data_IF_784730650371
#
_entry.id   IF_784730650371
#
_cell.length_a   1.000
_cell.length_b   1.000
_cell.length_c   1.000
_cell.angle_alpha   90.00
_cell.angle_beta   90.00
_cell.angle_gamma   90.00
#
_symmetry.space_group_name_H-M   'P 1'
#
loop_
_entity.id
_entity.type
_entity.pdbx_description
1 polymer ?
#
# COMPACT_ATOMS: atom_id res chain seq x y z
N UNK A 1 -7.26 4.52 -11.18
CA UNK A 1 -6.80 4.46 -12.42
C UNK A 1 -7.91 2.91 -12.72
N UNK A 2 -8.55 2.62 -13.79
CA UNK A 2 -9.67 1.70 -14.35
C UNK A 2 -8.95 0.93 -15.50
N UNK A 3 -9.71 -0.02 -15.31
CA UNK A 3 -9.56 -0.87 -16.83
C UNK A 3 -10.58 -1.78 -16.77
N UNK A 4 -10.83 -2.04 -18.06
CA UNK A 4 -12.57 -2.12 -18.64
C UNK A 4 -12.21 -3.01 -19.45
N UNK A 5 -12.47 -4.08 -19.13
CA UNK A 5 -12.48 -5.41 -20.48
C UNK A 5 -13.92 -6.34 -20.56
N UNK A 6 -13.83 -6.35 -22.21
CA UNK A 6 -15.08 -6.81 -22.72
C UNK A 6 -15.16 -6.89 -24.13
N UNK A 7 -16.51 -6.68 -24.51
CA UNK A 7 -16.90 -6.67 -25.74
C UNK A 7 -17.20 -5.23 -25.78
N UNK A 8 -16.74 -4.60 -26.92
CA UNK A 8 -16.68 -2.62 -27.24
C UNK A 8 -18.26 -2.27 -26.77
N UNK A 9 -19.21 -2.84 -27.00
CA UNK A 9 -20.53 -2.42 -26.33
C UNK A 9 -20.42 -1.95 -24.57
N UNK A 10 -19.97 -3.57 -23.71
CA UNK A 10 -19.63 -3.80 -22.37
C UNK A 10 -18.65 -2.92 -21.80
N UNK A 11 -17.71 -2.49 -22.29
CA UNK A 11 -16.72 -1.39 -22.37
C UNK A 11 -17.13 0.07 -21.68
N UNK A 12 -18.22 0.41 -23.59
CA UNK A 12 -18.45 1.59 -23.44
C UNK A 12 -19.61 1.47 -22.15
N UNK A 13 -20.18 1.20 -22.06
CA UNK A 13 -21.53 0.91 -20.64
C UNK A 13 -21.03 1.25 -19.63
N UNK A 14 -19.20 0.33 -19.14
CA UNK A 14 -18.64 0.53 -18.20
C UNK A 14 -17.99 1.85 -17.71
N UNK A 15 -17.53 2.41 -19.44
CA UNK A 15 -17.05 3.78 -18.81
C UNK A 15 -18.55 4.82 -18.70
N UNK A 16 -19.25 4.78 -19.34
CA UNK A 16 -20.35 5.44 -19.13
C UNK A 16 -20.47 5.53 -17.85
N UNK A 17 -20.90 4.55 -16.87
CA UNK A 17 -21.39 4.18 -15.26
C UNK A 17 -20.53 4.77 -14.88
N UNK A 18 -19.10 4.57 -14.46
CA UNK A 18 -17.96 4.82 -13.77
C UNK A 18 -17.87 6.25 -13.97
N UNK A 19 -18.53 7.27 -15.02
CA UNK A 19 -18.14 8.68 -15.79
C UNK A 19 -19.11 8.88 -14.38
N UNK A 20 -20.69 8.38 -15.13
CA UNK A 20 -21.60 9.19 -14.45
C UNK A 20 -21.63 9.08 -12.58
N UNK A 21 -20.73 7.88 -12.05
CA UNK A 21 -20.73 7.80 -10.51
C UNK A 21 -19.58 9.02 -10.38
N UNK A 22 -18.41 8.92 -10.58
CA UNK A 22 -17.19 10.06 -10.71
C UNK A 22 -18.06 11.56 -10.48
N UNK A 23 -18.86 11.79 -11.94
CA UNK A 23 -19.49 13.40 -11.72
C UNK A 23 -20.50 13.38 -10.50
N UNK A 24 -20.96 12.08 -9.93
CA UNK A 24 -22.07 12.03 -8.51
C UNK A 24 -21.25 12.62 -7.02
N UNK A 25 -20.32 12.15 -7.23
CA UNK A 25 -19.35 12.09 -6.55
C UNK A 25 -18.15 13.50 -6.44
N UNK A 26 -18.56 14.46 -7.38
CA UNK A 26 -17.38 15.52 -7.39
C UNK A 26 -16.85 15.57 -7.90
N UNK A 27 -16.21 14.09 -8.39
CA UNK A 27 -14.88 14.10 -9.61
C UNK A 27 -14.90 15.00 -10.56
N UNK A 28 -13.64 15.04 -11.21
CA UNK A 28 -13.40 16.31 -12.42
C UNK A 28 -12.69 15.30 -13.42
N UNK A 29 -12.66 16.16 -14.36
CA UNK A 29 -11.28 15.57 -15.48
C UNK A 29 -11.06 14.30 -15.57
N UNK A 30 -12.43 13.67 -15.71
CA UNK A 30 -12.53 12.16 -16.32
C UNK A 30 -11.77 11.40 -17.73
N UNK A 31 -10.86 11.21 -17.89
CA UNK A 31 -10.11 10.55 -19.22
C UNK A 31 -9.89 9.31 -19.37
N UNK A 32 -10.38 8.65 -20.23
CA UNK A 32 -10.70 7.53 -20.78
C UNK A 32 -9.96 7.12 -22.41
N UNK A 33 -9.66 6.04 -22.58
CA UNK A 33 -8.69 5.79 -23.92
C UNK A 33 -9.16 4.06 -24.18
N UNK A 34 -8.72 4.09 -25.49
CA UNK A 34 -8.55 2.68 -26.02
C UNK A 34 -7.29 2.66 -26.94
N UNK A 35 -7.51 3.73 -27.38
CA UNK A 35 -5.84 3.54 -28.02
C UNK A 35 -4.89 3.03 -27.43
N UNK A 36 -4.00 1.87 -28.09
CA UNK A 36 -2.79 1.48 -26.69
C UNK A 36 -2.16 2.98 -26.79
N UNK A 37 -1.29 3.88 -27.64
CA UNK A 37 -0.58 4.72 -27.05
C UNK A 37 -0.98 5.80 -26.01
N UNK A 38 -2.98 6.08 -26.11
CA UNK A 38 -3.38 6.89 -25.24
C UNK A 38 -3.23 6.35 -23.79
N UNK A 39 -3.96 4.59 -24.29
CA UNK A 39 -3.63 4.44 -22.71
C UNK A 39 -2.08 4.40 -22.04
N UNK A 40 -1.29 4.25 -22.34
CA UNK A 40 -0.12 3.58 -22.01
C UNK A 40 0.62 5.21 -21.32
N UNK A 41 0.04 6.38 -22.29
CA UNK A 41 -0.03 8.18 -22.00
C UNK A 41 -0.96 8.06 -20.17
N UNK A 42 -1.88 7.54 -20.29
CA UNK A 42 -2.95 7.20 -19.41
C UNK A 42 -2.27 6.54 -17.71
N UNK A 43 -1.54 5.12 -17.87
CA UNK A 43 -0.75 4.48 -17.07
C UNK A 43 0.59 4.68 -17.04
N UNK A 44 1.21 5.91 -17.79
CA UNK A 44 2.31 6.57 -17.15
C UNK A 44 2.05 7.14 -16.24
N UNK A 45 1.08 7.73 -15.87
CA UNK A 45 0.89 9.00 -14.62
C UNK A 45 0.95 7.81 -13.82
N UNK A 46 0.07 6.25 -13.42
CA UNK A 46 0.55 5.87 -12.17
C UNK A 46 1.29 5.06 -12.22
N UNK A 47 2.41 4.74 -13.04
CA UNK A 47 3.41 3.95 -12.89
C UNK A 47 4.74 4.82 -12.34
N UNK A 48 4.60 6.59 -12.73
CA UNK A 48 5.16 7.33 -12.43
C UNK A 48 4.65 7.73 -10.84
N UNK A 49 4.05 7.50 -10.28
CA UNK A 49 3.07 8.09 -9.01
C UNK A 49 4.29 7.90 -7.67
N UNK A 50 4.96 6.66 -7.80
CA UNK A 50 6.27 6.94 -6.68
C UNK A 50 7.32 7.63 -7.02
N UNK A 51 7.19 7.67 -7.95
CA UNK A 51 8.74 8.46 -8.41
C UNK A 51 8.21 10.21 -8.34
N UNK A 52 6.76 10.56 -8.54
CA UNK A 52 6.50 11.80 -8.47
C UNK A 52 6.53 12.35 -7.03
N UNK A 53 5.98 11.61 -6.05
CA UNK A 53 6.66 11.55 -4.45
C UNK A 53 7.29 11.38 -4.07
N UNK A 54 8.57 10.97 -4.42
CA UNK A 54 10.12 11.19 -4.45
C UNK A 54 10.84 12.24 -4.42
N UNK A 55 10.51 12.88 -6.11
CA UNK A 55 11.09 13.89 -6.65
C UNK A 55 10.85 15.43 -6.15
N UNK A 56 9.22 15.66 -5.27
CA UNK A 56 9.23 16.20 -4.28
C UNK A 56 10.10 17.03 -3.68
N UNK A 57 11.43 16.14 -3.13
CA UNK A 57 12.35 16.67 -2.56
C UNK A 57 13.89 16.29 -3.13
N UNK A 58 14.96 16.87 -3.25
CA UNK A 58 16.05 16.82 -3.89
C UNK A 58 16.90 15.32 -2.87
N UNK A 59 17.61 14.60 -3.56
CA UNK A 59 17.95 13.22 -2.84
C UNK A 59 17.37 12.61 -2.10
N UNK A 60 16.05 12.34 -1.84
CA UNK A 60 15.45 11.72 -1.10
C UNK A 60 15.28 10.15 -1.76
N UNK A 61 14.84 9.93 -0.57
CA UNK A 61 14.43 7.89 -0.88
C UNK A 61 12.95 8.05 -0.57
N UNK A 62 12.59 6.73 -1.62
CA UNK A 62 11.43 6.22 -1.07
C UNK A 62 11.58 5.27 0.24
N UNK A 63 10.45 5.50 0.59
CA UNK A 63 10.21 4.95 1.82
C UNK A 63 8.50 4.49 1.64
N UNK A 64 8.42 2.84 1.51
CA UNK A 64 7.05 2.28 1.16
C UNK A 64 6.22 1.96 2.12
N UNK A 65 5.22 2.13 2.95
CA UNK A 65 4.36 1.11 3.62
C UNK A 65 3.32 0.63 2.73
N UNK A 66 2.54 -0.55 3.23
CA UNK A 66 1.51 -1.11 3.02
C UNK A 66 0.78 -2.09 4.03
N UNK A 67 -0.37 -1.99 3.98
CA UNK A 67 -1.48 -2.75 4.65
C UNK A 67 -2.70 -2.94 3.66
N UNK A 68 -3.27 -4.16 3.87
CA UNK A 68 -4.66 -4.23 3.26
C UNK A 68 -5.29 -4.67 4.45
N UNK A 69 -6.59 -4.04 4.07
CA UNK A 69 -8.32 -3.80 4.70
C UNK A 69 -9.09 -4.78 4.21
N UNK A 70 -10.38 -4.85 5.09
CA UNK A 70 -11.70 -5.48 4.51
C UNK A 70 -12.61 -4.39 3.85
N UNK A 71 -12.53 -4.29 2.65
CA UNK A 71 -13.24 -3.17 1.61
C UNK A 71 -14.21 -2.41 2.70
N UNK A 72 -15.43 -2.38 3.44
CA UNK A 72 -15.75 -1.86 3.88
C UNK A 72 -14.99 -0.82 5.53
N UNK A 73 -13.72 -1.59 5.55
CA UNK A 73 -12.96 -0.18 6.33
C UNK A 73 -12.00 0.60 6.04
N UNK A 74 -12.08 0.38 4.10
CA UNK A 74 -10.78 1.20 3.46
C UNK A 74 -10.50 2.46 3.79
N UNK A 75 -11.96 3.39 3.76
CA UNK A 75 -12.23 4.56 3.60
C UNK A 75 -12.02 5.20 5.30
N UNK A 76 -12.49 4.81 6.16
CA UNK A 76 -12.28 4.96 7.48
C UNK A 76 -10.60 4.82 7.92
N UNK A 77 -9.38 3.48 6.98
CA UNK A 77 -8.25 3.41 7.47
C UNK A 77 -7.29 5.00 6.50
N UNK A 78 -8.25 5.30 5.11
CA UNK A 78 -7.80 5.92 4.58
C UNK A 78 -7.89 7.12 5.08
N UNK A 79 -9.30 8.00 6.04
CA UNK A 79 -8.87 9.01 6.25
C UNK A 79 -8.08 9.07 7.96
N UNK A 80 -8.19 7.83 8.60
CA UNK A 80 -7.07 7.79 9.50
C UNK A 80 -6.07 8.24 9.28
N UNK A 81 -5.27 7.27 8.12
CA UNK A 81 -3.93 7.53 7.88
C UNK A 81 -3.41 9.12 7.26
N UNK A 82 -4.56 10.04 6.79
CA UNK A 82 -4.67 11.31 6.21
C UNK A 82 -4.40 12.20 7.74
N UNK A 83 -5.04 11.74 8.77
CA UNK A 83 -4.54 12.63 9.68
C UNK A 83 -3.17 12.17 10.54
N UNK A 84 -3.10 10.94 10.21
CA UNK A 84 -1.61 10.77 10.63
C UNK A 84 -0.70 11.53 10.03
N UNK A 85 -0.37 11.85 9.20
CA UNK A 85 -0.25 12.44 7.96
C UNK A 85 -0.20 14.10 7.53
N UNK A 86 -0.94 14.31 8.73
CA UNK A 86 -1.31 15.78 8.78
C UNK A 86 -0.14 16.69 9.31
N UNK A 87 0.46 16.33 9.95
CA UNK A 87 1.61 16.98 10.50
C UNK A 87 3.73 16.40 10.30
N UNK A 88 3.26 15.77 9.23
CA UNK A 88 4.74 14.80 8.97
C UNK A 88 5.05 15.84 7.93
N UNK A 89 6.38 15.54 8.54
CA UNK A 89 7.33 16.33 8.55
C UNK A 89 8.25 16.46 6.38
N UNK A 90 8.32 15.12 6.23
CA UNK A 90 8.41 14.62 5.01
C UNK A 90 7.17 14.43 4.02
N UNK A 91 7.80 14.82 2.04
CA UNK A 91 6.35 14.93 1.53
C UNK A 91 5.88 13.03 1.57
N UNK A 92 4.52 13.36 1.57
CA UNK A 92 3.78 11.64 2.07
C UNK A 92 2.65 11.63 0.50
N UNK A 93 2.31 10.62 0.22
CA UNK A 93 0.95 10.04 -0.75
C UNK A 93 0.30 8.93 -0.55
N UNK A 94 -0.74 8.73 -0.52
CA UNK A 94 -1.35 7.40 -0.28
C UNK A 94 -1.70 7.08 -1.68
N UNK A 95 -1.33 5.82 -2.12
CA UNK A 95 -1.60 5.24 -3.13
C UNK A 95 -2.54 3.79 -2.82
N UNK A 96 -2.96 2.90 -3.77
CA UNK A 96 -3.61 1.74 -3.43
C UNK A 96 -4.34 1.25 -4.61
N UNK A 97 -3.74 -0.34 -4.49
CA UNK A 97 -5.14 -1.15 -5.35
C UNK A 97 -6.71 -0.99 -4.46
N UNK A 98 -7.17 -0.25 -4.44
CA UNK A 98 -8.38 -0.06 -3.58
C UNK A 98 -9.71 -1.10 -3.93
N UNK A 99 -9.56 -1.97 -5.17
CA UNK A 99 -10.55 -2.94 -5.84
C UNK A 99 -10.37 -4.05 -4.60
N UNK A 100 -9.18 -4.23 -3.76
CA UNK A 100 -9.04 -5.40 -2.79
C UNK A 100 -8.84 -4.70 -1.86
N UNK A 101 -9.07 -4.10 -1.00
CA UNK A 101 -8.84 -3.21 0.36
C UNK A 101 -7.36 -2.67 0.39
N UNK A 102 -6.48 -2.71 -0.05
CA UNK A 102 -4.99 -2.67 -0.37
C UNK A 102 -4.58 -0.77 -0.82
N UNK A 103 -3.69 -0.26 0.61
CA UNK A 103 -3.31 0.82 0.25
C UNK A 103 -2.23 0.94 0.84
N UNK A 104 -1.16 1.86 0.51
CA UNK A 104 0.26 2.06 1.43
C UNK A 104 0.28 3.71 0.78
N UNK A 105 1.40 4.19 1.81
CA UNK A 105 2.10 5.07 1.77
C UNK A 105 3.36 5.02 1.17
N UNK A 106 3.70 6.17 0.31
CA UNK A 106 5.14 5.93 -0.09
C UNK A 106 5.46 7.66 0.64
N UNK A 107 6.75 8.09 1.64
CA UNK A 107 7.15 8.53 1.99
C UNK A 107 8.58 8.93 1.25
N UNK A 108 9.08 10.42 0.90
CA UNK A 108 10.10 11.12 0.38
C UNK A 108 11.29 10.73 1.41
N UNK A 109 11.97 10.31 1.79
CA UNK A 109 12.52 10.67 3.18
C UNK A 109 14.33 10.74 3.06
N UNK A 110 14.80 11.94 4.04
CA UNK A 110 16.58 11.67 4.07
C UNK A 110 16.97 10.70 4.30
N UNK A 111 17.65 9.37 3.98
CA UNK A 111 18.03 8.24 4.85
C UNK A 111 19.56 8.77 5.29
N UNK A 112 19.57 9.63 5.50
CA UNK A 112 20.90 10.31 6.72
C UNK A 112 20.20 11.00 7.94
N UNK A 113 19.11 11.39 8.00
CA UNK A 113 18.21 11.91 9.32
C UNK A 113 17.33 10.74 9.28
N UNK A 114 18.15 10.63 11.04
CA UNK A 114 17.05 9.76 11.65
C UNK A 114 16.19 10.44 12.39
N UNK A 115 15.58 11.27 12.20
CA UNK A 115 14.06 11.94 13.04
C UNK A 115 13.30 11.60 12.10
N UNK A 116 13.91 11.74 10.53
CA UNK A 116 12.58 11.66 9.66
C UNK A 116 12.39 10.13 9.23
N UNK A 117 13.31 9.25 9.67
CA UNK A 117 13.19 7.60 9.69
C UNK A 117 12.43 7.11 10.89
N UNK A 118 12.51 7.78 12.68
CA UNK A 118 11.75 7.27 13.00
C UNK A 118 10.33 8.35 13.31
N UNK A 119 9.83 9.22 12.86
CA UNK A 119 8.87 9.39 12.49
C UNK A 119 8.16 8.60 11.45
N UNK A 120 8.76 8.75 10.21
CA UNK A 120 7.83 7.55 9.44
C UNK A 120 7.85 5.91 9.92
N UNK A 121 9.08 5.58 10.77
CA UNK A 121 8.79 4.41 11.52
C UNK A 121 6.94 4.23 12.11
N UNK A 122 7.27 5.48 13.17
CA UNK A 122 6.08 5.37 13.97
C UNK A 122 4.59 5.59 13.25
N UNK A 123 4.79 6.48 12.30
CA UNK A 123 2.98 7.03 11.58
C UNK A 123 2.85 5.36 11.00
N UNK A 124 3.51 4.77 10.14
CA UNK A 124 3.90 3.39 9.37
C UNK A 124 3.28 2.23 10.66
N UNK A 125 3.81 2.24 12.10
CA UNK A 125 3.38 1.54 12.63
C UNK A 125 2.30 1.61 13.29
N UNK A 126 1.32 2.81 13.52
CA UNK A 126 0.51 3.16 13.78
C UNK A 126 -1.21 3.02 12.84
N UNK A 127 -0.42 3.05 11.28
CA UNK A 127 -1.23 2.39 10.38
C UNK A 127 -0.92 0.87 10.13
N UNK A 128 -0.34 0.18 10.52
CA UNK A 128 -0.01 -1.22 10.53
C UNK A 128 -1.27 -1.47 11.81
N UNK A 129 -1.05 -1.07 12.50
CA UNK A 129 -1.91 -1.47 14.37
C UNK A 129 -3.22 -1.39 14.23
N UNK A 130 -3.65 0.13 13.45
CA UNK A 130 -5.39 0.15 12.74
C UNK A 130 -5.69 -0.66 12.37
N UNK A 131 -4.98 -0.82 11.17
CA UNK A 131 -5.31 -1.86 9.69
C UNK A 131 -5.65 -3.19 10.47
N UNK A 132 -4.58 -3.52 11.88
CA UNK A 132 -4.59 -4.99 12.22
C UNK A 132 -6.21 -4.80 13.20
N UNK A 133 -6.42 -3.70 13.65
CA UNK A 133 -7.81 -3.86 15.27
C UNK A 133 -8.76 -3.89 13.89
N UNK A 134 -8.99 -3.30 12.65
CA UNK A 134 -10.65 -3.21 11.91
C UNK A 134 -10.36 -4.82 10.90
N UNK A 135 -9.25 -5.68 11.74
CA UNK A 135 -9.58 -7.08 11.02
C UNK A 135 -8.60 -7.39 9.36
N UNK A 136 -8.44 -6.44 9.05
CA UNK A 136 -6.57 -6.11 7.99
C UNK A 136 -5.46 -6.86 8.60
N UNK A 137 -4.67 -6.64 7.72
CA UNK A 137 -2.90 -7.29 7.80
C UNK A 137 -2.02 -6.06 7.65
N UNK A 138 -1.32 -6.69 8.04
CA UNK A 138 0.22 -5.91 8.43
C UNK A 138 0.82 -5.37 6.95
N UNK A 139 0.13 -6.26 6.05
CA UNK A 139 1.09 -6.13 4.52
C UNK A 139 -0.13 -6.97 3.35
N UNK A 140 0.00 -5.94 2.02
CA UNK A 140 -0.81 -6.76 0.96
C UNK A 140 0.01 -7.12 -0.01
N UNK A 141 1.00 -6.26 -0.61
CA UNK A 141 1.42 -6.94 -1.98
C UNK A 141 2.73 -7.01 -1.84
N UNK A 142 3.55 -6.14 -0.61
CA UNK A 142 4.61 -6.43 -0.19
C UNK A 142 5.87 -7.13 0.55
N UNK A 143 4.96 -8.16 0.88
CA UNK A 143 5.41 -9.28 2.29
C UNK A 143 5.53 -8.55 3.56
N UNK A 144 6.23 -9.48 4.39
CA UNK A 144 6.63 -9.36 5.70
C UNK A 144 7.83 -8.23 6.10
N UNK A 145 8.80 -9.32 5.63
CA UNK A 145 10.54 -9.06 5.45
C UNK A 145 11.10 -9.01 6.56
N UNK A 146 12.05 -8.35 7.18
CA UNK A 146 12.58 -7.63 8.31
C UNK A 146 12.13 -6.70 8.58
N UNK A 147 11.10 -6.00 7.97
CA UNK A 147 10.44 -4.68 8.36
C UNK A 147 9.10 -5.05 9.09
N UNK A 148 8.34 -5.70 8.77
CA UNK A 148 7.12 -6.46 9.41
C UNK A 148 6.70 -7.68 10.27
N UNK A 149 8.24 -8.16 10.75
CA UNK A 149 8.31 -9.32 11.64
C UNK A 149 7.72 -9.00 12.82
N UNK A 150 7.86 -7.76 13.39
CA UNK A 150 7.34 -7.56 15.09
C UNK A 150 5.85 -7.48 14.92
N UNK A 151 4.76 -7.81 13.78
CA UNK A 151 3.47 -7.62 13.78
C UNK A 151 3.21 -8.75 13.94
N UNK A 152 3.81 -10.01 12.91
CA UNK A 152 2.94 -11.09 13.15
C UNK A 152 2.39 -11.85 14.04
N UNK A 153 3.05 -11.54 15.06
CA UNK A 153 2.58 -12.52 16.51
C UNK A 153 1.31 -11.67 16.96
N UNK A 154 0.80 -10.42 16.62
CA UNK A 154 -0.16 -9.88 17.16
C UNK A 154 -1.19 -9.94 15.97
N UNK A 155 -0.55 -10.70 14.66
CA UNK A 155 -1.90 -10.58 13.15
C UNK A 155 -2.12 -11.65 13.48
N UNK A 156 -1.35 -12.55 14.13
CA UNK A 156 -1.67 -14.70 13.86
C UNK A 156 -1.71 -14.80 14.98
N UNK A 157 -1.05 -14.37 16.12
CA UNK A 157 -1.27 -14.88 17.96
C UNK A 157 -0.05 -16.16 17.51
N UNK A 158 -0.49 -17.22 17.85
CA UNK A 158 0.24 -18.52 18.24
C UNK A 158 0.36 -19.37 16.87
N UNK A 159 -0.88 -19.11 15.99
CA UNK A 159 -0.08 -19.55 14.47
C UNK A 159 1.53 -19.13 14.31
N UNK A 160 1.85 -18.02 14.64
CA UNK A 160 2.97 -18.06 14.83
C UNK A 160 4.07 -19.19 15.12
N UNK A 161 4.06 -19.65 15.98
CA UNK A 161 4.81 -20.62 16.53
C UNK A 161 4.87 -22.16 16.08
N UNK A 162 3.47 -22.27 15.12
CA UNK A 162 3.36 -23.29 13.96
C UNK A 162 3.91 -23.64 12.80
N UNK A 163 4.31 -21.95 12.70
CA UNK A 163 4.99 -21.73 11.22
C UNK A 163 6.49 -21.64 11.41
N UNK A 164 7.06 -21.59 13.04
CA UNK A 164 8.37 -21.92 13.47
C UNK A 164 8.61 -22.98 13.33
N UNK A 165 7.57 -23.65 13.95
CA UNK A 165 7.84 -25.39 14.26
C UNK A 165 7.93 -26.08 12.87
N UNK A 166 7.11 -25.66 11.50
CA UNK A 166 7.40 -26.18 10.49
C UNK A 166 8.72 -25.60 9.90
N UNK A 167 9.18 -24.81 10.09
CA UNK A 167 10.32 -23.93 9.62
C UNK A 167 11.59 -24.76 10.25
N UNK A 168 11.38 -25.12 11.49
CA UNK A 168 13.16 -25.89 12.16
C UNK A 168 12.34 -27.80 11.80
N UNK A 169 11.45 -27.57 11.31
CA UNK A 169 11.10 -29.16 10.45
C UNK A 169 12.43 -29.19 9.57
N UNK A 170 11.57 -28.60 8.34
CA UNK A 170 12.11 -28.76 6.95
C UNK A 170 14.13 -27.79 6.71
N UNK A 171 14.58 -26.96 7.79
CA UNK A 171 15.53 -26.45 7.48
C UNK A 171 15.89 -26.30 8.96
N UNK A 172 16.80 -27.80 9.87
CA UNK A 172 17.17 -27.77 10.61
C UNK A 172 18.33 -27.00 10.90
N UNK A 173 19.35 -26.31 9.85
CA UNK A 173 20.27 -26.49 9.75
C UNK A 173 20.33 -24.48 10.57
N UNK A 174 19.03 -24.31 9.84
CA UNK A 174 18.61 -22.14 9.57
C UNK A 174 19.49 -21.64 8.96
N UNK A 175 19.37 -22.14 7.64
CA UNK A 175 20.22 -22.12 6.45
C UNK A 175 19.61 -21.43 5.39
N UNK A 176 18.44 -21.30 5.26
CA UNK A 176 17.27 -21.12 4.45
C UNK A 176 16.89 -19.46 5.15
N UNK A 177 17.62 -18.26 5.13
CA UNK A 177 17.14 -16.92 5.11
C UNK A 177 16.78 -16.58 6.80
N UNK A 178 17.75 -16.87 7.60
CA UNK A 178 17.34 -16.82 8.91
C UNK A 178 16.63 -14.92 8.93
N UNK A 179 15.94 -15.39 9.74
CA UNK A 179 15.48 -13.90 10.65
C UNK A 179 14.48 -13.48 9.61
N UNK A 180 14.49 -13.70 8.29
CA UNK A 180 13.65 -12.76 6.72
C UNK A 180 12.29 -12.99 7.30
N UNK A 181 11.34 -13.98 7.71
CA UNK A 181 9.87 -13.97 7.73
C UNK A 181 9.43 -14.34 9.15
N UNK A 182 10.19 -15.38 10.00
CA UNK A 182 9.67 -15.57 11.35
C UNK A 182 10.95 -14.93 11.93
N UNK A 183 10.94 -14.45 13.47
CA UNK A 183 11.38 -14.43 14.44
C UNK A 183 12.72 -15.13 14.30
N UNK A 184 13.82 -15.09 14.87
CA UNK A 184 14.46 -15.95 14.34
C UNK A 184 14.89 -16.92 16.07
#
# INVERSE_FOLDING_TARGET
AFEFHGSPAGVQEQVEMVAAIVGENGGRDFEWANAAEERNRLWKARHNAFYAVVSQRENAKGWSSDVCVPVSQLSGCILKTRELLKDCSVPAAILGHVGDGNYHVVFAVDPSNQTELDEVAAINKKMVQHAISVGGTSTGEHGVGTGKIDYLRTEHGDAVDLMIVIKNAIDPKGIMNPGKVLPS
#
